data_IF_573831841415
#
_entry.id   IF_573831841415
#
_cell.length_a   1.000
_cell.length_b   1.000
_cell.length_c   1.000
_cell.angle_alpha   90.00
_cell.angle_beta   90.00
_cell.angle_gamma   90.00
#
_symmetry.space_group_name_H-M   'P 1'
#
loop_
_entity.id
_entity.type
_entity.pdbx_description
1 polymer ?
#
# COMPACT_ATOMS: atom_id res chain seq x y z
N UNK A 1 -30.79 -19.78 2.67
CA UNK A 1 -30.06 -20.15 1.77
C UNK A 1 -29.08 -20.28 2.06
N UNK A 2 -28.11 -21.53 2.61
CA UNK A 2 -26.93 -21.65 2.43
C UNK A 2 -26.26 -21.38 1.67
N UNK A 3 -24.78 -20.64 1.80
CA UNK A 3 -24.08 -20.79 1.06
C UNK A 3 -22.85 -20.74 1.08
N UNK A 4 -22.67 -22.40 0.84
CA UNK A 4 -21.24 -22.97 -0.07
C UNK A 4 -19.95 -22.77 0.98
N UNK A 5 -20.07 -22.36 2.30
CA UNK A 5 -18.83 -22.23 3.25
C UNK A 5 -19.01 -24.02 3.97
N UNK A 6 -20.11 -24.81 4.21
CA UNK A 6 -20.71 -25.88 4.42
C UNK A 6 -20.03 -27.07 3.62
N UNK A 7 -19.55 -26.71 2.56
CA UNK A 7 -19.13 -27.97 1.03
C UNK A 7 -17.34 -28.15 1.54
N UNK A 8 -16.84 -27.05 2.50
CA UNK A 8 -15.44 -27.46 2.13
C UNK A 8 -14.81 -28.12 3.46
N UNK A 9 -16.05 -28.89 4.22
CA UNK A 9 -15.48 -29.63 5.56
C UNK A 9 -15.59 -31.32 5.59
N UNK A 10 -16.12 -32.00 4.32
CA UNK A 10 -16.22 -33.49 4.23
C UNK A 10 -15.13 -33.96 3.29
N UNK A 11 -14.08 -33.95 3.35
CA UNK A 11 -13.65 -34.95 2.63
C UNK A 11 -12.29 -35.11 3.49
N UNK A 12 -12.14 -36.25 4.41
CA UNK A 12 -11.13 -36.97 4.66
C UNK A 12 -10.85 -38.38 4.06
N UNK A 13 -9.58 -38.82 4.25
CA UNK A 13 -8.53 -39.53 4.00
C UNK A 13 -8.09 -39.93 3.01
N UNK A 14 -6.46 -39.71 2.92
CA UNK A 14 -5.26 -40.87 2.22
C UNK A 14 -4.67 -40.14 1.09
N UNK A 15 -3.26 -39.77 1.68
CA UNK A 15 -2.13 -39.56 0.17
C UNK A 15 -2.09 -38.31 -0.56
N UNK A 16 -1.02 -37.99 0.52
CA UNK A 16 0.06 -36.44 0.31
C UNK A 16 -0.03 -36.00 -1.28
N UNK A 17 0.28 -34.72 -1.37
CA UNK A 17 1.15 -33.79 -1.08
C UNK A 17 1.11 -32.20 -0.60
N UNK A 18 1.11 -30.92 0.29
CA UNK A 18 0.71 -30.41 0.53
C UNK A 18 0.57 -29.37 -0.17
N UNK A 19 -0.88 -28.43 0.17
CA UNK A 19 -1.72 -27.19 -0.52
C UNK A 19 -0.39 -26.08 -0.27
N UNK A 20 -0.09 -26.07 -1.70
CA UNK A 20 0.89 -24.45 -1.57
C UNK A 20 -0.21 -23.32 -1.80
N UNK A 21 -0.11 -22.38 -0.82
CA UNK A 21 -0.94 -20.99 -0.98
C UNK A 21 -2.04 -20.48 -2.04
N UNK A 22 -2.84 -20.63 -0.98
CA UNK A 22 -4.01 -20.36 -2.20
C UNK A 22 -4.29 -18.95 -2.21
N UNK A 23 -4.02 -18.09 -3.18
CA UNK A 23 -4.16 -16.48 -3.65
C UNK A 23 -5.74 -16.45 -4.22
N UNK A 24 -6.64 -16.26 -3.63
CA UNK A 24 -8.09 -15.91 -3.85
C UNK A 24 -8.01 -14.62 -4.26
N UNK A 25 -8.25 -14.56 -6.47
CA UNK A 25 -8.89 -13.40 -6.81
C UNK A 25 -10.04 -13.19 -7.16
N UNK A 26 -10.95 -12.42 -6.49
CA UNK A 26 -12.46 -12.31 -6.96
C UNK A 26 -12.96 -11.44 -7.87
N UNK A 27 -12.95 -11.56 -9.12
CA UNK A 27 -13.38 -10.21 -9.68
C UNK A 27 -15.01 -10.39 -9.67
N UNK A 28 -15.58 -9.20 -9.21
CA UNK A 28 -17.49 -9.16 -8.61
C UNK A 28 -17.66 -8.79 -10.35
N UNK A 29 -17.24 -8.64 -11.54
CA UNK A 29 -17.80 -8.21 -12.38
C UNK A 29 -18.06 -9.60 -13.26
N UNK A 30 -17.55 -10.11 -12.86
CA UNK A 30 -17.69 -11.59 -13.55
C UNK A 30 -17.25 -12.51 -12.25
N UNK A 31 -18.59 -13.40 -12.49
CA UNK A 31 -18.48 -15.01 -11.43
C UNK A 31 -17.84 -15.93 -11.90
N UNK A 32 -16.48 -15.71 -11.58
CA UNK A 32 -15.14 -16.13 -11.72
C UNK A 32 -13.71 -16.33 -10.75
N UNK A 33 -13.38 -17.34 -10.38
CA UNK A 33 -12.55 -17.92 -9.44
C UNK A 33 -11.31 -18.29 -10.33
N UNK A 34 -9.85 -17.88 -10.00
CA UNK A 34 -8.69 -18.30 -10.27
C UNK A 34 -7.71 -18.76 -9.62
N UNK A 35 -7.34 -20.02 -9.50
CA UNK A 35 -6.70 -20.57 -8.80
C UNK A 35 -5.59 -21.50 -9.00
N UNK A 36 -4.51 -21.44 -8.38
CA UNK A 36 -2.91 -23.02 -8.92
C UNK A 36 -3.36 -23.88 -8.46
N UNK A 37 -3.43 -24.96 -9.00
CA UNK A 37 -4.26 -26.36 -8.98
C UNK A 37 -2.80 -26.85 -8.59
N UNK A 38 -1.60 -26.89 -9.28
CA UNK A 38 -0.46 -27.00 -8.70
C UNK A 38 0.68 -27.43 -9.64
N UNK A 39 1.62 -28.17 -9.55
CA UNK A 39 3.26 -27.90 -10.89
C UNK A 39 2.78 -29.50 -11.34
N UNK A 40 2.90 -29.12 -12.84
CA UNK A 40 3.26 -31.08 -13.53
C UNK A 40 4.63 -30.99 -14.20
N UNK A 41 5.76 -31.53 -14.35
CA UNK A 41 6.80 -31.73 -14.82
C UNK A 41 7.50 -29.90 -15.09
N UNK A 42 7.42 -28.97 -14.04
CA UNK A 42 8.10 -27.49 -14.11
C UNK A 42 7.02 -26.95 -14.14
N UNK A 43 5.80 -27.10 -14.43
CA UNK A 43 4.82 -26.68 -15.42
C UNK A 43 3.80 -25.87 -14.36
N UNK A 44 3.45 -24.65 -14.35
CA UNK A 44 2.59 -24.26 -13.45
C UNK A 44 1.20 -24.44 -13.81
N UNK A 45 0.04 -24.70 -13.60
CA UNK A 45 -1.35 -25.19 -13.47
C UNK A 45 -2.41 -24.69 -13.01
N UNK A 46 -2.88 -23.65 -13.61
CA UNK A 46 -3.74 -22.40 -13.17
C UNK A 46 -5.32 -23.19 -13.89
N UNK A 47 -6.35 -23.14 -12.53
CA UNK A 47 -7.31 -23.85 -13.06
C UNK A 47 -8.19 -22.13 -12.81
N UNK A 48 -10.04 -22.72 -13.47
CA UNK A 48 -10.47 -20.83 -13.57
C UNK A 48 -12.03 -22.33 -13.29
N UNK A 49 -12.84 -20.89 -12.40
CA UNK A 49 -14.61 -21.69 -12.32
C UNK A 49 -15.22 -20.48 -12.70
N UNK A 50 -15.70 -20.43 -13.63
CA UNK A 50 -16.91 -19.41 -13.78
C UNK A 50 -18.24 -19.91 -14.19
N UNK A 51 -19.26 -18.86 -12.80
CA UNK A 51 -20.99 -19.70 -13.12
C UNK A 51 -20.46 -21.68 -12.76
N UNK A 52 -19.95 -21.73 -12.13
CA UNK A 52 -19.71 -23.54 -10.96
C UNK A 52 -19.35 -24.24 -12.47
N UNK A 53 -19.59 -23.73 -13.68
CA UNK A 53 -18.72 -24.74 -14.84
C UNK A 53 -16.95 -24.45 -14.22
N UNK A 54 -16.58 -25.39 -14.71
CA UNK A 54 -14.60 -25.26 -15.08
C UNK A 54 -14.71 -24.96 -16.52
N UNK A 55 -13.61 -23.58 -16.38
CA UNK A 55 -13.68 -23.42 -17.82
C UNK A 55 -12.42 -23.35 -18.36
N UNK A 56 -11.30 -23.51 -17.91
CA UNK A 56 -9.91 -23.80 -18.17
C UNK A 56 -9.16 -24.44 -17.78
N UNK A 57 -8.16 -24.98 -18.02
CA UNK A 57 -7.03 -25.19 -17.22
C UNK A 57 -5.89 -24.28 -18.15
N UNK A 58 -5.05 -23.93 -18.14
CA UNK A 58 -3.39 -23.95 -18.60
C UNK A 58 -1.98 -24.31 -17.95
N UNK A 59 -1.45 -24.35 -19.28
CA UNK A 59 -0.07 -24.80 -18.94
C UNK A 59 0.74 -24.08 -19.78
N UNK A 60 1.30 -23.20 -18.43
CA UNK A 60 2.91 -22.05 -18.87
C UNK A 60 3.71 -22.87 -20.05
N UNK A 61 4.04 -23.09 -21.35
CA UNK A 61 5.40 -23.02 -21.96
C UNK A 61 5.99 -21.60 -22.08
N UNK A 62 7.29 -21.38 -21.46
CA UNK A 62 8.01 -20.32 -22.18
C UNK A 62 7.55 -19.02 -22.44
N UNK A 63 6.89 -18.85 -21.31
CA UNK A 63 6.00 -17.40 -21.00
C UNK A 63 5.05 -17.26 -22.29
N UNK A 64 4.63 -18.24 -22.64
CA UNK A 64 3.12 -17.97 -23.50
C UNK A 64 2.19 -19.37 -22.68
N UNK A 65 1.03 -19.25 -22.76
CA UNK A 65 0.11 -19.77 -22.19
C UNK A 65 -0.65 -20.53 -23.16
N UNK A 66 -0.37 -22.02 -23.18
CA UNK A 66 -1.33 -22.31 -24.37
C UNK A 66 -3.04 -22.93 -23.51
N UNK A 67 -3.95 -22.46 -24.23
CA UNK A 67 -5.18 -22.84 -24.07
C UNK A 67 -5.34 -24.17 -24.68
N UNK A 68 -5.98 -25.23 -24.77
CA UNK A 68 -6.53 -26.10 -24.87
C UNK A 68 -8.33 -26.87 -25.01
N UNK A 69 -8.66 -26.07 -25.93
CA UNK A 69 -9.96 -26.69 -26.48
C UNK A 69 -10.99 -25.52 -26.16
N UNK A 70 -11.73 -24.92 -26.42
CA UNK A 70 -12.84 -24.40 -26.88
C UNK A 70 -13.24 -23.96 -28.43
N UNK A 71 -13.74 -24.98 -29.20
CA UNK A 71 -13.85 -24.18 -30.93
C UNK A 71 -15.25 -23.41 -30.69
N UNK A 72 -16.64 -24.08 -29.89
CA UNK A 72 -17.93 -23.63 -30.05
C UNK A 72 -18.68 -23.03 -29.17
N UNK A 73 -17.69 -21.69 -28.18
CA UNK A 73 -18.65 -20.65 -27.56
C UNK A 73 -18.28 -19.25 -27.60
N UNK A 74 -19.13 -18.57 -28.65
CA UNK A 74 -19.58 -17.40 -28.89
C UNK A 74 -18.77 -15.97 -28.39
N UNK A 75 -18.74 -15.46 -29.60
CA UNK A 75 -18.03 -13.97 -29.57
C UNK A 75 -18.22 -12.93 -28.90
N UNK A 76 -17.27 -11.62 -29.34
CA UNK A 76 -16.92 -10.68 -27.73
C UNK A 76 -16.54 -10.65 -26.88
N UNK A 77 -16.98 -11.93 -25.81
CA UNK A 77 -16.47 -12.03 -24.24
C UNK A 77 -14.69 -12.42 -24.13
N UNK A 78 -14.11 -12.95 -25.24
CA UNK A 78 -12.87 -13.58 -25.56
C UNK A 78 -11.87 -12.06 -24.97
N UNK A 79 -12.53 -11.85 -25.89
CA UNK A 79 -11.20 -10.11 -25.86
C UNK A 79 -10.86 -9.25 -24.66
N UNK A 80 -12.32 -9.19 -24.01
CA UNK A 80 -12.23 -8.32 -22.48
C UNK A 80 -11.18 -9.19 -21.74
N UNK A 81 -11.87 -10.41 -21.69
CA UNK A 81 -11.19 -11.59 -21.00
C UNK A 81 -9.69 -11.84 -21.06
N UNK A 82 -8.69 -11.79 -22.31
CA UNK A 82 -7.70 -11.97 -22.37
C UNK A 82 -6.81 -10.60 -22.19
N UNK A 83 -7.62 -8.86 -22.22
CA UNK A 83 -7.17 -7.64 -21.71
C UNK A 83 -7.08 -7.84 -20.03
N UNK A 84 -8.15 -8.70 -19.51
CA UNK A 84 -8.05 -8.62 -17.93
C UNK A 84 -7.25 -9.45 -17.27
N UNK A 85 -6.91 -10.53 -18.12
CA UNK A 85 -5.78 -11.72 -17.86
C UNK A 85 -4.36 -10.87 -17.98
N UNK A 86 -4.06 -10.67 -19.20
CA UNK A 86 -3.31 -9.74 -19.20
C UNK A 86 -2.88 -8.81 -18.14
N UNK A 87 -3.69 -7.85 -17.86
CA UNK A 87 -3.53 -7.02 -16.87
C UNK A 87 -3.00 -7.21 -15.14
N UNK A 88 -4.27 -8.46 -14.83
CA UNK A 88 -3.80 -9.66 -13.49
C UNK A 88 -2.41 -10.65 -14.11
N UNK A 89 -2.29 -10.69 -15.06
CA UNK A 89 -0.64 -11.38 -15.23
C UNK A 89 0.23 -10.43 -14.73
N UNK A 90 0.04 -9.23 -15.84
CA UNK A 90 1.16 -8.18 -15.38
C UNK A 90 1.28 -7.22 -14.46
N UNK A 91 0.36 -7.37 -13.36
CA UNK A 91 0.27 -7.07 -12.23
C UNK A 91 0.96 -8.37 -11.10
N UNK A 92 0.24 -9.35 -11.55
CA UNK A 92 1.30 -10.26 -10.45
C UNK A 92 2.50 -10.16 -10.78
N UNK A 93 3.22 -9.94 -12.49
CA UNK A 93 4.85 -9.53 -12.59
C UNK A 93 5.35 -7.85 -11.94
N UNK A 94 4.91 -7.34 -11.64
CA UNK A 94 4.77 -5.97 -10.98
C UNK A 94 5.36 -6.39 -9.45
N UNK A 95 4.52 -7.04 -9.17
CA UNK A 95 4.54 -7.49 -7.09
C UNK A 95 5.97 -8.49 -7.23
N UNK A 96 6.03 -9.06 -8.21
CA UNK A 96 7.29 -9.75 -8.16
C UNK A 96 8.68 -9.47 -8.92
N UNK A 97 8.58 -8.12 -9.57
CA UNK A 97 9.93 -7.37 -10.37
C UNK A 97 10.30 -6.33 -9.63
N UNK A 98 9.54 -5.85 -8.84
CA UNK A 98 9.59 -4.55 -7.82
C UNK A 98 11.19 -4.97 -7.50
N UNK A 99 11.82 -5.87 -7.45
CA UNK A 99 13.58 -6.53 -6.29
C UNK A 99 14.05 -5.34 -7.02
N UNK A 100 14.15 -3.94 -7.42
CA UNK A 100 14.73 -3.41 -8.41
C UNK A 100 15.20 -1.48 -7.20
N UNK A 101 14.53 -1.37 -6.34
CA UNK A 101 14.49 0.20 -5.65
C UNK A 101 15.68 -0.65 -3.95
N UNK A 102 15.53 -1.98 -3.79
CA UNK A 102 16.29 -2.20 -2.21
C UNK A 102 17.19 -1.58 -2.30
N UNK A 103 18.45 -1.61 -3.17
CA UNK A 103 19.69 -1.43 -2.96
C UNK A 103 19.83 0.24 -2.97
N UNK A 104 18.45 0.91 -3.67
CA UNK A 104 18.36 2.68 -3.47
C UNK A 104 18.08 3.05 -2.42
N UNK A 105 17.38 2.43 -1.55
CA UNK A 105 17.13 2.42 -0.17
C UNK A 105 17.86 2.50 0.70
N UNK A 106 19.15 1.33 0.67
CA UNK A 106 20.20 0.93 1.43
C UNK A 106 20.79 2.23 1.37
N UNK A 107 21.32 2.75 -0.12
CA UNK A 107 22.26 3.79 -0.26
C UNK A 107 21.54 5.49 0.22
N UNK A 108 20.21 5.07 0.34
CA UNK A 108 20.01 6.63 1.01
C UNK A 108 19.68 6.32 2.53
N UNK A 109 19.62 4.93 3.34
CA UNK A 109 19.92 5.15 4.34
C UNK A 109 21.30 5.59 5.33
N UNK A 110 22.37 5.78 4.63
CA UNK A 110 23.04 7.02 4.61
C UNK A 110 23.21 8.02 5.26
N UNK A 111 21.94 8.69 4.67
CA UNK A 111 21.69 9.91 5.63
C UNK A 111 21.32 9.82 7.04
N UNK A 112 20.99 8.54 7.17
CA UNK A 112 21.05 8.34 8.86
C UNK A 112 22.15 7.94 9.41
N UNK A 113 23.52 7.70 8.66
CA UNK A 113 24.65 7.53 9.18
C UNK A 113 25.41 8.85 9.53
N UNK A 114 24.95 9.86 8.45
CA UNK A 114 25.56 11.27 9.11
C UNK A 114 24.97 11.70 9.99
N UNK A 115 23.88 11.81 10.00
CA UNK A 115 22.82 12.52 11.34
C UNK A 115 23.36 11.96 12.41
N UNK A 116 23.58 10.44 12.60
CA UNK A 116 23.87 9.87 13.82
C UNK A 116 25.48 9.90 13.87
N UNK A 117 26.57 10.66 13.24
CA UNK A 117 27.64 10.77 13.34
C UNK A 117 27.56 12.40 14.03
N UNK A 118 26.76 13.19 14.10
CA UNK A 118 26.31 14.70 14.61
C UNK A 118 25.22 14.11 15.67
N UNK A 119 25.57 13.21 17.32
CA UNK A 119 24.88 12.79 18.29
C UNK A 119 24.45 13.96 19.00
N UNK A 120 23.90 15.42 18.11
CA UNK A 120 22.90 15.82 18.81
C UNK A 120 21.64 16.47 17.83
N UNK A 121 21.55 16.58 16.95
CA UNK A 121 20.31 16.65 16.03
C UNK A 121 19.41 16.19 15.69
N UNK A 122 18.32 17.33 16.15
CA UNK A 122 17.33 16.93 16.22
C UNK A 122 16.64 16.39 14.55
N UNK A 123 15.52 15.44 14.50
CA UNK A 123 15.04 15.58 13.46
C UNK A 123 13.72 15.03 13.40
N UNK A 124 12.96 15.41 12.18
CA UNK A 124 11.31 15.29 11.99
C UNK A 124 11.54 13.88 10.94
N UNK A 125 11.02 13.40 11.98
CA UNK A 125 11.34 11.44 11.22
C UNK A 125 10.04 11.57 10.21
N UNK A 126 8.67 12.29 10.23
CA UNK A 126 7.30 11.84 9.56
C UNK A 126 8.06 13.07 8.09
N UNK A 127 8.52 13.97 8.08
CA UNK A 127 9.11 14.45 6.51
C UNK A 127 10.58 13.65 5.98
N UNK A 128 10.93 13.10 7.14
CA UNK A 128 11.99 12.18 6.46
C UNK A 128 11.24 10.42 5.70
N UNK A 129 10.06 10.34 6.55
CA UNK A 129 9.67 9.01 5.89
C UNK A 129 8.64 10.04 4.51
N UNK A 130 7.93 10.83 4.55
CA UNK A 130 7.13 11.54 3.20
C UNK A 130 8.30 11.90 2.06
N UNK A 131 9.69 11.90 2.42
CA UNK A 131 10.21 12.13 1.42
C UNK A 131 10.83 10.79 0.78
N UNK A 132 10.87 10.10 1.97
CA UNK A 132 11.61 8.76 1.33
C UNK A 132 10.53 8.32 0.60
N UNK A 133 8.99 8.29 1.26
CA UNK A 133 7.51 7.12 0.30
C UNK A 133 7.54 8.02 -1.02
N UNK A 134 7.82 9.70 -1.18
CA UNK A 134 7.85 10.56 -2.25
C UNK A 134 8.79 9.89 -3.98
N UNK A 135 9.74 9.26 -3.20
CA UNK A 135 11.21 9.33 -3.86
C UNK A 135 10.81 7.84 -4.34
N UNK A 136 10.55 6.82 -3.33
CA UNK A 136 10.32 5.46 -3.87
C UNK A 136 9.06 5.18 -4.74
N UNK A 137 7.71 6.20 -4.59
CA UNK A 137 7.02 5.79 -5.30
C UNK A 137 7.04 6.52 -6.65
N UNK A 138 7.94 7.17 -7.10
CA UNK A 138 8.70 8.13 -8.11
C UNK A 138 9.19 6.86 -8.64
N UNK A 139 10.01 6.11 -8.52
CA UNK A 139 11.28 5.75 -9.12
C UNK A 139 10.42 4.27 -9.51
N UNK A 140 9.57 3.62 -8.68
CA UNK A 140 8.66 2.64 -8.92
C UNK A 140 7.37 3.06 -10.22
N UNK A 141 6.65 3.93 -9.97
CA UNK A 141 6.10 4.32 -10.76
C UNK A 141 6.21 4.84 -12.22
N UNK A 142 7.09 5.65 -11.95
CA UNK A 142 7.50 6.64 -13.40
C UNK A 142 8.94 6.30 -13.93
N UNK A 143 9.77 5.77 -13.03
CA UNK A 143 11.25 5.14 -13.43
C UNK A 143 11.99 6.32 -13.24
N UNK A 144 11.43 7.91 -12.48
CA UNK A 144 12.08 8.78 -12.29
C UNK A 144 12.74 8.36 -10.91
N UNK A 145 13.86 9.21 -10.91
CA UNK A 145 14.44 9.44 -9.42
C UNK A 145 14.22 10.63 -9.06
N UNK A 146 14.10 11.25 -8.43
CA UNK A 146 13.86 12.61 -7.82
C UNK A 146 14.89 13.28 -6.99
N UNK A 147 15.66 12.35 -6.30
CA UNK A 147 16.52 12.15 -4.63
C UNK A 147 16.23 13.66 -3.96
N UNK A 148 15.07 13.30 -3.36
CA UNK A 148 14.58 14.74 -2.36
C UNK A 148 14.77 14.12 -0.94
N UNK A 149 15.12 12.88 -0.90
CA UNK A 149 16.25 12.28 0.29
C UNK A 149 17.38 13.43 0.18
N UNK A 150 18.19 13.41 -0.74
CA UNK A 150 19.23 14.15 -0.67
C UNK A 150 19.42 15.76 -0.11
N UNK A 151 19.46 16.08 1.14
CA UNK A 151 19.24 17.48 2.13
C UNK A 151 20.57 18.09 1.36
N UNK A 152 21.57 17.89 0.76
CA UNK A 152 22.57 19.02 -0.29
C UNK A 152 22.02 19.69 -0.98
N UNK A 153 20.68 19.46 -1.45
CA UNK A 153 19.93 20.04 -2.58
C UNK A 153 18.67 20.46 -1.35
N UNK A 154 18.99 22.35 -1.09
CA UNK A 154 18.29 22.66 0.08
C UNK A 154 16.86 22.51 0.13
N UNK A 155 16.21 22.59 -1.56
CA UNK A 155 14.85 23.10 -2.00
C UNK A 155 13.55 22.04 -1.70
N UNK A 156 12.82 22.52 -0.73
CA UNK A 156 11.40 21.60 -0.90
C UNK A 156 11.11 21.15 -2.57
N UNK A 157 10.78 20.24 -2.99
CA UNK A 157 10.54 19.98 -4.64
C UNK A 157 9.51 20.61 -4.72
N UNK A 158 9.27 21.56 -5.36
CA UNK A 158 7.73 22.54 -5.60
C UNK A 158 6.64 21.74 -6.57
N UNK A 159 6.67 20.24 -6.59
CA UNK A 159 5.72 19.43 -7.16
C UNK A 159 5.10 18.98 -5.32
N UNK A 160 6.35 18.54 -4.90
CA UNK A 160 5.68 17.82 -3.65
C UNK A 160 5.18 18.68 -2.29
N UNK A 161 5.68 20.37 -2.63
CA UNK A 161 4.80 21.38 -1.61
C UNK A 161 3.46 21.79 -2.41
N UNK A 162 3.37 21.16 -4.04
CA UNK A 162 2.28 22.07 -4.68
C UNK A 162 1.16 20.61 -3.98
N UNK A 163 1.66 19.21 -4.13
CA UNK A 163 0.78 18.31 -3.52
C UNK A 163 -0.27 18.49 -1.95
N UNK A 164 1.04 18.98 -0.46
CA UNK A 164 0.58 19.14 0.30
C UNK A 164 -0.69 20.49 0.54
N UNK A 165 -0.33 21.35 -0.76
CA UNK A 165 -1.42 22.83 -0.73
C UNK A 165 -2.61 22.33 -1.27
N UNK A 166 -2.17 21.37 -2.18
CA UNK A 166 -3.88 20.91 -2.73
C UNK A 166 -4.44 19.38 -1.96
N UNK A 167 -3.46 18.94 -1.30
CA UNK A 167 -4.40 17.82 -0.16
C UNK A 167 -4.88 18.64 0.89
N UNK A 168 -3.70 19.75 1.36
CA UNK A 168 -4.86 20.57 2.41
C UNK A 168 -6.25 21.39 2.04
N UNK A 169 -5.90 21.80 0.50
CA UNK A 169 -7.47 22.80 0.65
C UNK A 169 -8.44 21.73 0.09
N UNK A 170 -7.91 20.60 -0.61
CA UNK A 170 -9.02 19.35 -0.41
C UNK A 170 -9.72 19.11 0.62
N UNK A 171 -8.78 18.87 1.52
CA UNK A 171 -9.83 18.71 2.59
C UNK A 171 -10.51 19.81 3.15
N UNK A 172 -10.56 20.74 3.39
CA UNK A 172 -11.01 21.97 3.66
C UNK A 172 -12.73 22.12 2.89
N UNK A 173 -11.87 21.89 1.93
CA UNK A 173 -13.43 21.59 0.72
C UNK A 173 -14.27 20.28 1.14
N UNK A 174 -13.62 19.19 1.49
CA UNK A 174 -14.93 18.29 2.37
C UNK A 174 -15.31 18.74 3.95
N UNK A 175 -14.27 19.60 4.32
CA UNK A 175 -15.28 19.88 6.09
C UNK A 175 -16.46 21.17 5.45
N UNK A 176 -16.36 21.62 4.42
CA UNK A 176 -17.01 22.48 4.03
C UNK A 176 -18.74 22.25 4.45
N UNK A 177 -19.63 22.91 5.45
CA UNK A 177 -20.70 22.37 5.60
C UNK A 177 -21.53 22.18 4.93
N UNK A 178 -21.62 23.62 3.88
CA UNK A 178 -22.04 23.79 2.48
C UNK A 178 -21.86 23.91 1.21
N UNK A 179 -21.99 22.84 0.47
CA UNK A 179 -21.08 22.76 -0.53
C UNK A 179 -21.27 24.08 -1.84
N UNK A 180 -21.83 25.33 -1.29
CA UNK A 180 -22.15 26.31 -2.66
C UNK A 180 -21.04 27.05 -2.20
N UNK A 181 -20.45 27.01 -0.95
CA UNK A 181 -18.94 27.68 -0.20
C UNK A 181 -18.18 27.94 -1.36
N UNK A 182 -17.41 26.23 -0.90
CA UNK A 182 -15.96 26.57 -2.19
C UNK A 182 -16.79 26.70 -2.98
N UNK A 183 -17.79 26.74 -3.94
CA UNK A 183 -18.22 27.07 -5.22
C UNK A 183 -17.53 28.34 -5.85
N UNK A 184 -18.65 28.89 -4.15
CA UNK A 184 -18.64 30.90 -4.69
C UNK A 184 -16.91 30.98 -4.45
N UNK A 185 -16.07 30.45 -3.84
CA UNK A 185 -14.86 30.63 -3.60
C UNK A 185 -14.10 30.44 -4.65
N UNK A 186 -14.50 29.46 -5.10
CA UNK A 186 -14.05 28.77 -6.69
C UNK A 186 -13.86 29.60 -7.71
N UNK A 187 -15.13 30.27 -7.86
CA UNK A 187 -16.12 31.17 -8.78
C UNK A 187 -15.15 32.98 -9.13
N UNK A 188 -15.07 33.23 -7.25
CA UNK A 188 -14.58 34.26 -7.19
C UNK A 188 -12.94 34.11 -7.09
N UNK A 189 -12.47 32.86 -7.19
CA UNK A 189 -10.95 32.30 -7.38
C UNK A 189 -10.18 33.33 -5.89
N UNK A 190 -11.15 33.05 -4.79
CA UNK A 190 -10.76 33.38 -3.17
C UNK A 190 -9.88 32.83 -2.48
N UNK A 191 -8.92 32.85 -2.01
CA UNK A 191 -8.22 32.26 -1.03
C UNK A 191 -7.12 30.67 -1.29
N UNK A 192 -8.41 29.83 -0.69
CA UNK A 192 -7.87 28.18 -0.40
C UNK A 192 -8.43 27.71 -1.72
N UNK A 193 -9.32 28.16 -2.75
CA UNK A 193 -9.27 27.89 -4.27
C UNK A 193 -8.22 28.52 -5.39
N UNK A 194 -7.73 29.81 -5.14
CA UNK A 194 -6.67 30.17 -5.65
C UNK A 194 -5.70 29.40 -5.43
N UNK A 195 -5.19 28.97 -3.89
CA UNK A 195 -3.66 28.12 -3.87
C UNK A 195 -3.99 26.98 -4.32
N UNK A 196 -5.26 26.05 -4.29
CA UNK A 196 -5.39 25.03 -4.98
C UNK A 196 -5.07 25.01 -6.28
N UNK A 197 -5.66 25.53 -7.74
CA UNK A 197 -5.49 26.26 -9.00
C UNK A 197 -4.74 25.99 -9.08
N UNK A 198 -3.23 26.90 -8.42
CA UNK A 198 -1.90 27.25 -8.86
C UNK A 198 -1.29 25.72 -8.38
N UNK A 199 -1.20 25.55 -6.67
CA UNK A 199 -0.76 24.07 -6.76
C UNK A 199 -0.86 22.90 -8.28
N UNK A 200 -2.56 22.88 -8.34
CA UNK A 200 -2.87 21.98 -9.27
C UNK A 200 -2.27 22.01 -10.64
N UNK A 201 -1.75 23.67 -11.05
CA UNK A 201 -1.18 23.77 -12.02
C UNK A 201 0.28 23.71 -12.54
N UNK A 202 0.95 23.78 -10.46
CA UNK A 202 2.36 23.17 -11.15
C UNK A 202 2.80 21.26 -10.54
N UNK A 203 1.38 21.22 -10.20
CA UNK A 203 1.60 19.12 -10.48
C UNK A 203 1.36 19.41 -11.81
N UNK A 204 0.35 19.56 -12.45
CA UNK A 204 0.11 19.05 -13.82
C UNK A 204 1.25 19.22 -15.16
N UNK A 205 1.70 20.50 -14.83
CA UNK A 205 3.09 21.09 -15.65
C UNK A 205 4.08 19.95 -15.16
N UNK A 206 4.72 19.56 -13.88
CA UNK A 206 5.26 18.66 -13.52
C UNK A 206 5.54 16.62 -13.76
N UNK A 207 4.35 16.79 -14.09
CA UNK A 207 3.86 15.25 -14.34
C UNK A 207 3.91 14.94 -15.62
N UNK A 208 3.50 16.03 -16.33
CA UNK A 208 3.15 16.38 -17.87
C UNK A 208 4.85 16.49 -18.69
N UNK A 209 5.79 17.07 -18.02
CA UNK A 209 6.94 16.82 -18.09
C UNK A 209 7.54 15.85 -17.98
N UNK A 210 7.13 15.10 -16.71
CA UNK A 210 7.87 13.61 -16.79
C UNK A 210 7.81 12.76 -17.31
N UNK A 211 5.85 12.65 -17.99
CA UNK A 211 5.51 12.15 -19.01
C UNK A 211 6.33 12.11 -20.80
N UNK A 212 6.30 13.46 -20.54
CA UNK A 212 7.50 13.38 -21.89
C UNK A 212 8.77 13.26 -22.05
N UNK A 213 9.61 13.72 -21.06
CA UNK A 213 10.72 13.08 -21.04
C UNK A 213 10.83 11.70 -20.74
N UNK A 214 9.49 11.24 -20.40
CA UNK A 214 9.65 9.13 -20.85
C UNK A 214 9.54 8.35 -22.07
N UNK A 215 8.81 9.61 -22.99
CA UNK A 215 8.26 9.09 -24.00
C UNK A 215 9.42 9.27 -25.18
N UNK A 216 10.30 10.53 -24.96
CA UNK A 216 11.47 10.44 -25.64
C UNK A 216 12.65 9.80 -25.32
N UNK A 217 12.76 9.36 -24.01
CA UNK A 217 13.80 8.18 -23.86
C UNK A 217 13.47 6.82 -23.76
N UNK A 218 11.94 6.35 -24.51
CA UNK A 218 11.57 4.91 -24.65
C UNK A 218 12.07 4.38 -25.56
N UNK A 219 13.31 3.63 -25.69
CA UNK A 219 14.18 2.92 -26.60
C UNK A 219 13.15 1.65 -26.56
N UNK A 220 12.82 1.56 -27.28
CA UNK A 220 11.60 0.38 -28.18
C UNK A 220 11.94 -1.18 -27.81
N UNK A 221 12.75 -0.97 -26.93
CA UNK A 221 13.44 -2.47 -26.22
C UNK A 221 11.73 -2.76 -24.99
N UNK A 222 11.80 -4.02 -24.78
CA UNK A 222 10.67 -4.21 -23.85
C UNK A 222 11.25 -4.25 -22.68
N UNK A 223 12.38 -3.63 -22.05
CA UNK A 223 12.63 -3.60 -20.75
C UNK A 223 12.42 -2.82 -20.14
N UNK A 224 11.14 -2.01 -20.56
CA UNK A 224 11.00 -0.83 -19.57
C UNK A 224 9.83 -1.41 -18.76
N UNK A 225 10.31 -1.30 -17.15
CA UNK A 225 9.54 -2.01 -15.69
C UNK A 225 8.94 -1.81 -15.36
N UNK A 226 8.58 0.53 -14.90
CA UNK A 226 7.81 1.11 -14.37
C UNK A 226 6.56 1.36 -15.15
N UNK A 227 5.55 1.42 -13.70
CA UNK A 227 4.11 1.37 -14.42
C UNK A 227 3.90 2.54 -15.31
N UNK A 228 4.83 3.93 -15.43
CA UNK A 228 3.85 4.88 -16.26
C UNK A 228 4.85 4.52 -17.89
N UNK A 229 5.73 3.55 -18.10
CA UNK A 229 6.30 3.27 -19.44
C UNK A 229 4.87 2.31 -19.88
N UNK A 230 4.52 1.92 -19.23
CA UNK A 230 3.47 0.32 -19.51
C UNK A 230 2.24 1.42 -19.57
N UNK A 231 1.52 2.64 -19.00
CA UNK A 231 0.63 3.11 -19.20
C UNK A 231 0.72 3.57 -20.69
N UNK A 232 1.63 3.99 -21.34
CA UNK A 232 2.17 4.58 -22.25
C UNK A 232 2.12 3.60 -23.75
N UNK A 233 2.92 2.49 -23.14
CA UNK A 233 3.11 1.14 -24.41
C UNK A 233 1.53 1.17 -24.59
N UNK A 234 0.82 1.22 -23.39
CA UNK A 234 -0.78 0.45 -23.79
C UNK A 234 -2.06 1.04 -24.76
N UNK A 235 -1.15 2.68 -24.99
CA UNK A 235 -1.76 3.66 -25.81
C UNK A 235 -3.21 4.27 -25.18
N UNK A 236 -3.05 4.62 -24.02
CA UNK A 236 -3.82 5.32 -23.04
C UNK A 236 -3.54 6.88 -23.62
N UNK A 237 -4.37 7.67 -23.20
CA UNK A 237 -4.32 9.38 -23.69
C UNK A 237 -3.61 9.85 -22.61
N UNK A 238 -3.26 10.90 -23.16
CA UNK A 238 -2.14 11.09 -21.65
C UNK A 238 -2.95 12.69 -20.72
N UNK A 239 -4.09 12.44 -20.58
CA UNK A 239 -5.02 12.81 -19.44
C UNK A 239 -5.24 11.68 -18.69
N UNK A 240 -5.24 10.42 -19.41
CA UNK A 240 -5.14 9.16 -18.28
C UNK A 240 -4.07 8.91 -17.47
N UNK A 241 -3.18 8.74 -18.48
CA UNK A 241 -1.73 8.99 -18.06
C UNK A 241 -1.41 10.02 -16.77
N UNK A 242 -1.51 11.11 -16.96
CA UNK A 242 -1.43 11.93 -16.12
C UNK A 242 -1.96 11.93 -14.74
N UNK A 243 -3.59 11.71 -14.76
CA UNK A 243 -4.44 11.88 -13.48
C UNK A 243 -3.90 10.38 -12.67
N UNK A 244 -3.55 9.12 -13.86
CA UNK A 244 -2.80 8.16 -12.77
C UNK A 244 -1.63 8.17 -12.40
N UNK A 245 -0.83 9.12 -12.83
CA UNK A 245 0.00 9.22 -12.22
C UNK A 245 -0.01 9.87 -10.97
N UNK A 246 -0.85 11.24 -11.02
CA UNK A 246 -1.03 11.88 -9.84
C UNK A 246 -1.27 11.21 -8.66
N UNK A 247 -2.73 10.32 -8.69
CA UNK A 247 -3.29 9.52 -8.08
C UNK A 247 -1.94 8.40 -7.88
N UNK A 248 -1.09 7.65 -8.18
CA UNK A 248 -0.23 7.40 -7.65
C UNK A 248 0.83 7.74 -6.72
N UNK A 249 1.21 9.07 -6.93
CA UNK A 249 2.13 9.76 -6.37
C UNK A 249 1.48 10.08 -5.42
N UNK A 250 0.22 10.44 -4.96
CA UNK A 250 -0.36 11.08 -3.63
C UNK A 250 -0.74 9.37 -2.98
N UNK A 251 -1.55 8.51 -3.60
CA UNK A 251 -1.82 7.67 -2.42
C UNK A 251 -0.65 7.06 -2.11
N UNK A 252 0.81 6.26 -2.62
CA UNK A 252 1.38 6.03 -2.09
C UNK A 252 2.54 7.14 -1.14
N UNK A 253 2.80 8.09 -1.13
CA UNK A 253 3.75 8.92 0.07
C UNK A 253 3.20 9.20 1.07
N UNK A 254 1.77 9.76 1.20
CA UNK A 254 1.31 9.77 2.36
C UNK A 254 0.93 9.23 3.14
N UNK A 255 0.13 8.25 2.67
CA UNK A 255 -0.27 6.68 3.29
C UNK A 255 0.52 6.10 4.11
N UNK A 256 1.99 5.03 3.50
CA UNK A 256 3.07 4.77 3.66
C UNK A 256 3.62 5.63 4.91
N UNK A 257 3.66 6.74 4.45
CA UNK A 257 4.79 7.73 5.24
C UNK A 257 3.67 8.00 6.68
N UNK A 258 2.71 8.17 6.80
CA UNK A 258 1.76 8.17 8.13
C UNK A 258 1.64 6.99 9.08
N UNK A 259 1.44 5.57 8.29
CA UNK A 259 1.76 4.43 8.73
C UNK A 259 3.34 4.21 9.59
N UNK A 260 4.41 4.13 9.28
CA UNK A 260 5.52 4.24 9.26
C UNK A 260 5.85 4.97 10.60
N UNK A 261 5.43 6.56 11.00
CA UNK A 261 5.57 7.19 11.80
C UNK A 261 4.78 7.01 12.84
N UNK A 262 3.70 6.49 12.89
CA UNK A 262 3.00 5.96 14.12
C UNK A 262 3.13 5.15 14.39
N UNK A 263 3.50 3.81 13.70
CA UNK A 263 4.02 2.56 14.33
C UNK A 263 5.46 2.83 14.97
N UNK A 264 6.67 3.82 14.51
CA UNK A 264 7.71 3.91 15.45
C UNK A 264 7.60 4.87 16.67
N UNK A 265 6.18 5.92 16.53
CA UNK A 265 6.02 6.19 17.74
C UNK A 265 5.19 5.44 18.83
N UNK A 266 4.53 4.37 18.33
CA UNK A 266 4.40 3.18 19.20
C UNK A 266 5.07 2.59 19.64
N UNK A 267 6.12 2.29 19.02
CA UNK A 267 7.13 1.27 19.52
C UNK A 267 8.04 2.18 20.60
N UNK A 268 8.14 3.60 21.07
CA UNK A 268 8.93 3.98 21.71
C UNK A 268 8.46 4.00 23.16
N UNK A 269 7.27 3.44 23.20
CA UNK A 269 6.09 3.06 24.43
C UNK A 269 6.39 1.37 24.40
N UNK A 270 6.76 0.34 23.66
CA UNK A 270 6.74 -0.71 23.68
C UNK A 270 7.70 -1.24 23.43
N UNK A 271 8.90 -0.98 24.37
CA UNK A 271 10.57 -1.68 24.13
C UNK A 271 10.76 -2.98 24.04
N UNK A 272 9.52 -4.11 24.63
CA UNK A 272 9.56 -5.18 24.69
C UNK A 272 9.07 -5.56 22.94
N UNK A 273 8.39 -4.93 22.81
CA UNK A 273 7.87 -5.34 21.42
C UNK A 273 8.97 -5.11 20.16
N UNK A 274 9.56 -3.82 20.32
CA UNK A 274 10.85 -3.14 19.21
C UNK A 274 11.37 -3.96 19.67
N UNK A 275 11.92 -4.99 20.36
CA UNK A 275 13.08 -5.57 20.69
C UNK A 275 12.61 -7.37 19.98
N UNK A 276 11.22 -7.64 20.10
CA UNK A 276 10.54 -8.88 19.55
C UNK A 276 10.84 -8.90 17.42
N UNK A 277 10.71 -7.20 17.40
CA UNK A 277 11.13 -7.18 16.18
C UNK A 277 12.12 -7.48 15.85
N UNK A 278 13.26 -6.42 16.76
CA UNK A 278 14.28 -6.60 15.98
C UNK A 278 15.20 -7.85 16.35
N UNK A 279 14.66 -8.55 17.11
CA UNK A 279 15.08 -10.58 17.05
C UNK A 279 14.90 -10.77 15.49
N UNK A 280 13.48 -10.93 15.08
CA UNK A 280 12.82 -11.04 14.23
C UNK A 280 13.61 -10.55 12.83
N UNK A 281 13.83 -9.42 12.53
CA UNK A 281 14.98 -9.16 11.73
C UNK A 281 16.44 -9.49 11.73
N UNK A 282 16.82 -9.86 13.15
CA UNK A 282 18.12 -10.35 12.76
C UNK A 282 18.12 -12.04 12.62
N UNK A 283 17.22 -13.10 12.69
CA UNK A 283 16.98 -13.74 12.87
C UNK A 283 16.79 -14.15 11.13
N UNK A 284 16.38 -13.09 10.21
CA UNK A 284 16.51 -13.21 9.00
C UNK A 284 17.74 -13.34 7.79
N UNK A 285 18.44 -12.75 8.78
CA UNK A 285 19.81 -12.43 8.00
C UNK A 285 20.51 -13.37 8.01
N UNK A 286 20.67 -14.45 7.09
CA UNK A 286 21.78 -15.62 7.37
C UNK A 286 23.02 -15.68 7.05
N UNK A 287 23.85 -14.47 6.61
CA UNK A 287 25.17 -14.94 6.25
C UNK A 287 25.09 -12.80 6.72
N UNK A 288 26.80 -12.61 7.45
CA UNK A 288 27.10 -11.20 7.38
C UNK A 288 27.47 -10.13 6.35
N UNK A 289 27.04 -11.29 5.13
CA UNK A 289 27.72 -10.16 3.72
C UNK A 289 26.57 -9.43 3.17
N UNK A 290 25.35 -9.78 3.44
CA UNK A 290 24.23 -8.60 2.84
C UNK A 290 23.79 -7.79 3.51
N UNK A 291 24.35 -6.65 3.26
CA UNK A 291 24.21 -5.51 3.63
C UNK A 291 22.59 -5.44 2.79
N UNK A 292 21.93 -5.83 2.02
CA UNK A 292 20.67 -5.43 1.65
C UNK A 292 19.63 -6.55 2.13
N UNK A 293 18.58 -6.57 2.78
CA UNK A 293 17.28 -7.42 2.84
C UNK A 293 16.82 -7.38 1.22
N UNK A 294 16.51 -8.83 1.50
CA UNK A 294 15.92 -9.55 0.05
C UNK A 294 14.50 -9.63 0.17
N UNK A 295 13.76 -9.66 -0.89
CA UNK A 295 12.58 -9.31 -1.10
C UNK A 295 11.79 -10.74 -0.58
N UNK A 296 12.45 -12.21 -0.40
CA UNK A 296 11.99 -13.48 0.38
C UNK A 296 12.09 -12.78 1.93
N UNK A 297 13.35 -12.32 2.33
CA UNK A 297 13.42 -12.16 3.86
C UNK A 297 12.10 -11.47 4.14
N UNK A 298 11.91 -10.11 3.11
CA UNK A 298 10.67 -9.51 3.93
C UNK A 298 9.66 -10.35 4.05
N UNK A 299 9.20 -10.99 3.06
CA UNK A 299 7.76 -11.94 2.99
C UNK A 299 7.88 -12.94 4.47
N UNK A 300 8.66 -13.35 4.81
CA UNK A 300 8.99 -13.98 6.25
C UNK A 300 8.81 -13.19 7.73
N UNK A 301 8.91 -11.56 7.35
CA UNK A 301 8.49 -10.75 8.65
C UNK A 301 7.10 -10.55 9.02
N UNK A 302 6.57 -11.51 9.35
CA UNK A 302 5.12 -11.74 9.88
C UNK A 302 5.00 -10.93 11.34
N UNK A 303 5.96 -10.68 11.98
CA UNK A 303 5.54 -9.95 12.92
C UNK A 303 5.20 -8.86 12.83
N UNK A 304 6.66 -8.06 12.23
CA UNK A 304 6.92 -7.15 11.74
C UNK A 304 5.12 -6.45 11.02
N UNK A 305 4.70 -7.16 9.97
CA UNK A 305 3.43 -6.84 9.06
C UNK A 305 2.43 -7.10 10.23
N UNK A 306 2.35 -7.65 11.25
CA UNK A 306 1.50 -7.75 12.31
C UNK A 306 1.56 -6.64 13.25
N UNK A 307 2.45 -6.01 13.75
CA UNK A 307 3.06 -4.63 13.96
C UNK A 307 2.54 -3.42 13.13
N UNK A 308 2.97 -3.67 11.94
CA UNK A 308 2.10 -2.56 10.90
C UNK A 308 0.34 -2.64 10.64
N UNK A 309 0.45 -3.78 11.00
CA UNK A 309 -1.52 -3.99 11.00
C UNK A 309 -1.93 -3.08 12.54
N UNK A 310 -1.46 -3.70 13.51
CA UNK A 310 -1.63 -3.28 14.67
C UNK A 310 -1.65 -1.39 14.94
N UNK A 311 -0.77 -0.85 14.64
CA UNK A 311 -0.44 0.33 14.43
C UNK A 311 -1.22 1.28 13.36
N UNK A 312 -1.70 0.63 12.00
CA UNK A 312 -2.60 1.33 11.33
C UNK A 312 -4.36 0.34 11.78
N UNK A 313 -4.49 0.02 12.85
CA UNK A 313 -5.40 -0.29 13.60
C UNK A 313 -6.24 0.99 14.73
N UNK A 314 -4.91 1.17 15.19
CA UNK A 314 -4.30 2.31 15.94
C UNK A 314 -4.97 3.46 15.73
N UNK A 315 -3.80 3.92 14.47
CA UNK A 315 -3.98 4.72 13.76
C UNK A 315 -3.62 4.86 12.16
N UNK A 316 -4.80 4.38 11.63
CA UNK A 316 -4.99 4.50 10.18
C UNK A 316 -4.47 5.83 9.36
N UNK A 317 -4.04 5.24 8.22
CA UNK A 317 -3.60 6.13 7.22
C UNK A 317 -4.65 7.17 7.34
N UNK A 318 -5.94 6.32 6.97
CA UNK A 318 -7.12 7.32 6.04
C UNK A 318 -8.54 6.73 7.07
N UNK A 319 -8.79 8.33 7.73
CA UNK A 319 -9.40 7.66 9.26
C UNK A 319 -11.07 7.78 9.51
N UNK A 320 -11.43 7.87 7.93
CA UNK A 320 -13.13 7.73 7.43
C UNK A 320 -12.64 7.81 6.16
N UNK A 321 -13.97 6.95 5.23
CA UNK A 321 -14.24 6.91 4.10
C UNK A 321 -15.45 6.46 3.76
N UNK A 322 -16.27 7.03 2.57
CA UNK A 322 -17.45 7.11 1.91
C UNK A 322 -17.85 6.28 0.65
N UNK A 323 -19.28 5.95 0.63
CA UNK A 323 -19.31 5.58 -0.58
C UNK A 323 -21.12 6.38 -0.84
N UNK A 324 -21.76 6.00 -2.00
CA UNK A 324 -22.78 6.75 -2.04
C UNK A 324 -23.44 5.53 -2.66
N UNK A 325 -24.86 5.54 -2.35
CA UNK A 325 -25.86 4.27 -2.48
C UNK A 325 -26.33 4.44 -4.00
N UNK A 326 -25.74 3.60 -4.83
CA UNK A 326 -26.42 4.05 -6.20
C UNK A 326 -27.71 3.93 -6.67
N UNK A 327 -28.75 3.19 -5.55
CA UNK A 327 -29.79 2.72 -5.57
C UNK A 327 -30.16 2.48 -4.08
N UNK A 328 -31.83 2.83 -4.25
CA UNK A 328 -32.53 2.62 -2.62
C UNK A 328 -31.47 0.77 -1.99
N UNK A 329 -31.56 0.77 -0.77
CA UNK A 329 -31.15 -0.42 0.04
C UNK A 329 -31.17 -0.39 1.46
N UNK A 330 -31.41 -1.61 2.05
CA UNK A 330 -31.59 -1.38 3.34
C UNK A 330 -30.39 -2.31 4.30
N UNK A 331 -29.58 -1.64 5.19
CA UNK A 331 -28.14 -1.91 6.11
C UNK A 331 -28.82 -3.04 6.66
N UNK A 332 -28.03 -3.94 7.31
CA UNK A 332 -28.65 -5.33 8.09
C UNK A 332 -29.08 -4.94 9.39
N UNK A 333 -28.97 -3.85 9.79
CA UNK A 333 -29.91 -3.03 10.92
C UNK A 333 -31.18 -2.87 10.57
N UNK A 334 -31.80 -2.79 9.49
CA UNK A 334 -33.22 -2.41 8.78
C UNK A 334 -33.29 -0.93 8.18
N UNK A 335 -31.94 -0.09 8.70
CA UNK A 335 -31.80 1.06 7.98
C UNK A 335 -32.03 1.77 6.92
N UNK A 336 -32.95 2.07 6.26
CA UNK A 336 -33.48 2.43 4.44
C UNK A 336 -32.13 3.66 4.03
N UNK A 337 -31.66 3.60 3.19
CA UNK A 337 -30.33 3.92 2.69
C UNK A 337 -31.15 4.49 1.05
N UNK A 338 -31.81 5.17 0.80
CA UNK A 338 -32.14 6.20 -0.64
C UNK A 338 -30.56 6.41 -1.85
N UNK A 339 -30.90 6.21 -2.58
CA UNK A 339 -30.15 6.36 -3.83
C UNK A 339 -29.69 8.11 -3.82
N UNK A 340 -28.13 8.64 -3.97
CA UNK A 340 -27.63 9.51 -3.90
C UNK A 340 -26.80 9.24 -2.28
N UNK A 341 -27.81 8.78 -1.24
CA UNK A 341 -27.37 9.00 0.19
C UNK A 341 -25.42 8.67 -0.24
N UNK A 342 -24.78 9.13 1.20
CA UNK A 342 -23.62 9.24 1.53
C UNK A 342 -23.37 8.28 2.86
N UNK A 343 -23.02 7.14 2.31
CA UNK A 343 -22.53 6.28 3.71
C UNK A 343 -21.37 6.09 3.53
N UNK A 344 -21.24 6.28 5.02
CA UNK A 344 -19.44 6.27 5.80
C UNK A 344 -19.25 5.56 6.82
N UNK A 345 -18.27 5.12 6.41
CA UNK A 345 -16.88 4.04 7.96
C UNK A 345 -16.52 4.76 8.05
N UNK A 346 -15.92 4.23 9.55
CA UNK A 346 -14.80 5.24 10.02
C UNK A 346 -14.03 4.30 10.39
N UNK A 347 -12.81 3.53 10.01
CA UNK A 347 -11.93 3.36 10.61
C UNK A 347 -10.95 3.17 12.12
N UNK A 348 -11.04 4.42 11.62
CA UNK A 348 -10.18 5.02 13.44
C UNK A 348 -10.95 4.56 14.44
N UNK A 349 -12.49 4.88 14.53
CA UNK A 349 -13.33 4.04 15.62
C UNK A 349 -13.75 2.66 15.54
N UNK A 350 -13.60 2.26 14.17
CA UNK A 350 -13.74 0.65 14.13
C UNK A 350 -12.59 0.02 14.58
N UNK A 351 -11.71 0.66 14.53
CA UNK A 351 -10.27 -0.27 15.39
C UNK A 351 -10.56 -0.15 16.33
N UNK A 352 -11.38 0.64 17.58
CA UNK A 352 -11.19 0.84 18.89
C UNK A 352 -12.94 0.55 19.14
N UNK A 353 -13.55 -0.30 18.72
CA UNK A 353 -14.99 -1.00 19.04
C UNK A 353 -14.50 -2.08 19.85
N UNK A 354 -14.75 -1.75 21.39
CA UNK A 354 -15.12 -3.13 21.70
C UNK A 354 -15.78 -4.32 21.18
N UNK A 355 -16.62 -4.21 21.09
CA UNK A 355 -17.60 -4.90 20.19
C UNK A 355 -16.48 -5.94 18.56
N UNK A 356 -15.83 -5.26 18.47
CA UNK A 356 -15.16 -6.16 17.76
C UNK A 356 -13.61 -6.35 17.99
N UNK A 357 -13.24 -5.65 19.08
CA UNK A 357 -11.36 -6.12 19.10
C UNK A 357 -11.43 -6.79 20.76
N UNK A 358 -12.58 -6.54 21.29
CA UNK A 358 -12.21 -7.14 23.12
C UNK A 358 -12.27 -5.51 23.64
N UNK A 359 -12.10 -6.10 25.23
CA UNK A 359 -11.72 -5.00 25.88
C UNK A 359 -10.51 -4.39 26.27
N UNK A 360 -9.41 -4.92 25.37
CA UNK A 360 -8.12 -4.24 25.20
C UNK A 360 -8.25 -3.58 23.66
N UNK A 361 -9.10 -3.26 22.82
CA UNK A 361 -9.20 -2.53 22.00
C UNK A 361 -8.66 -1.14 21.67
N UNK A 362 -8.06 -0.97 22.84
CA UNK A 362 -7.20 0.07 23.13
C UNK A 362 -5.58 0.10 23.10
N UNK A 363 -5.35 -1.32 23.65
CA UNK A 363 -3.91 -1.93 23.71
C UNK A 363 -3.03 -2.11 22.40
N UNK A 364 -2.11 -1.70 22.20
CA UNK A 364 -1.21 -1.90 20.84
C UNK A 364 -0.20 -3.32 21.00
N UNK A 365 -1.45 -4.75 20.31
CA UNK A 365 -0.75 -5.50 20.72
C UNK A 365 -1.05 -6.31 19.53
N UNK A 366 0.73 -6.78 19.15
CA UNK A 366 0.43 -7.92 17.65
C UNK A 366 0.24 -9.08 17.45
N UNK A 367 0.28 -9.40 18.91
CA UNK A 367 -0.19 -10.65 19.01
C UNK A 367 -1.46 -10.94 18.60
N UNK A 368 -2.80 -10.14 18.15
CA UNK A 368 -4.10 -10.35 17.53
C UNK A 368 -4.00 -10.80 16.56
N UNK A 369 -2.89 -10.81 15.49
CA UNK A 369 -2.78 -11.04 14.02
C UNK A 369 -2.29 -12.11 14.21
N UNK A 370 -1.82 -13.18 15.28
CA UNK A 370 -1.28 -14.43 14.61
C UNK A 370 -2.43 -15.29 15.42
N UNK A 371 -2.94 -16.87 15.07
CA UNK A 371 -3.47 -17.79 15.69
C UNK A 371 -3.03 -18.49 16.73
N UNK A 372 -4.29 -19.43 17.23
CA UNK A 372 -3.56 -19.76 19.00
C UNK A 372 -2.26 -20.93 18.33
N UNK A 373 -2.76 -21.14 16.85
CA UNK A 373 -1.38 -21.99 16.31
C UNK A 373 -0.20 -21.15 15.85
N UNK A 374 0.31 -20.23 16.47
CA UNK A 374 1.25 -18.63 15.84
C UNK A 374 1.24 -18.59 14.57
N UNK A 375 0.43 -18.71 13.65
CA UNK A 375 0.45 -18.12 12.18
C UNK A 375 -0.09 -16.58 11.87
N UNK A 376 0.57 -16.15 11.26
CA UNK A 376 -0.20 -14.92 11.17
C UNK A 376 -1.39 -15.23 10.45
N UNK A 377 -2.44 -14.15 10.92
CA UNK A 377 -3.91 -14.15 10.11
C UNK A 377 -3.69 -12.66 10.07
N UNK A 378 -3.95 -12.52 8.58
CA UNK A 378 -4.83 -10.85 8.36
C UNK A 378 -6.57 -11.34 8.38
N UNK A 379 -6.64 -10.20 9.22
CA UNK A 379 -8.42 -9.58 9.57
C UNK A 379 -9.09 -9.48 8.60
N UNK A 380 -10.51 -10.26 8.82
CA UNK A 380 -11.44 -10.04 7.54
C UNK A 380 -11.68 -8.21 7.27
N UNK A 381 -11.46 -7.87 5.84
CA UNK A 381 -11.30 -6.40 5.64
C UNK A 381 -12.33 -5.70 5.85
N UNK A 382 -13.29 -6.42 6.35
CA UNK A 382 -14.92 -4.98 6.47
C UNK A 382 -14.43 -4.80 8.32
N UNK A 383 -14.05 -5.97 8.96
CA UNK A 383 -13.34 -5.54 10.18
C UNK A 383 -12.54 -4.60 10.69
N UNK A 384 -11.30 -5.08 9.62
CA UNK A 384 -10.05 -4.07 9.49
C UNK A 384 -9.75 -3.53 8.05
N UNK A 385 -10.75 -2.57 7.65
CA UNK A 385 -10.94 -1.50 6.74
C UNK A 385 -9.42 -0.91 6.43
N UNK A 386 -8.03 -0.63 6.89
CA UNK A 386 -7.66 0.37 6.59
C UNK A 386 -7.43 0.40 5.29
N UNK A 387 -7.08 -0.85 4.23
CA UNK A 387 -6.98 -1.12 3.03
C UNK A 387 -8.51 -1.48 1.87
N UNK A 388 -9.19 -0.73 2.84
CA UNK A 388 -10.73 -1.06 2.02
C UNK A 388 -11.07 -2.55 1.73
N UNK A 389 -12.10 -2.59 1.21
CA UNK A 389 -12.64 -4.10 1.36
C UNK A 389 -13.31 -4.14 -0.35
N UNK A 390 -13.76 -5.34 -0.52
CA UNK A 390 -14.54 -5.57 -1.80
C UNK A 390 -14.01 -5.01 -3.33
N UNK A 391 -14.65 -4.59 -4.43
CA UNK A 391 -14.28 -4.22 -5.73
C UNK A 391 -12.96 -3.30 -5.19
N UNK A 392 -13.36 -2.19 -4.39
CA UNK A 392 -12.22 -0.61 -4.47
C UNK A 392 -11.56 -0.48 -2.91
N UNK A 393 -10.91 -2.24 -3.11
CA UNK A 393 -9.85 -2.69 -2.31
C UNK A 393 -8.60 -2.03 -2.69
N UNK A 394 -7.62 -1.58 -1.88
CA UNK A 394 -6.80 -0.84 -2.42
C UNK A 394 -5.48 -1.17 -2.89
N UNK A 395 -5.13 -0.81 -4.18
CA UNK A 395 -4.06 -1.77 -5.34
C UNK A 395 -3.05 -1.62 -4.80
N UNK A 396 -2.09 -0.50 -4.25
CA UNK A 396 -1.21 -0.73 -3.50
C UNK A 396 -1.24 -1.26 -2.00
N UNK A 397 -1.91 -2.16 -1.74
CA UNK A 397 -2.11 -2.80 -0.32
C UNK A 397 -0.65 -3.61 -0.06
N UNK A 398 0.12 -4.82 -1.34
CA UNK A 398 0.91 -4.99 -1.19
C UNK A 398 2.26 -4.69 -1.27
N UNK A 399 2.03 -3.73 -1.95
CA UNK A 399 3.48 -3.15 -2.51
C UNK A 399 3.60 -1.84 -1.19
N UNK A 400 2.84 -1.32 -0.44
CA UNK A 400 3.02 -0.43 0.94
C UNK A 400 3.55 -1.53 1.80
N UNK A 401 2.79 -2.40 2.11
CA UNK A 401 3.66 -3.71 3.20
C UNK A 401 5.03 -3.84 3.00
N UNK A 402 5.00 -3.97 1.52
CA UNK A 402 6.83 -4.40 1.44
C UNK A 402 7.80 -3.44 1.35
N UNK A 403 7.49 -1.89 0.87
CA UNK A 403 7.98 -0.66 1.25
C UNK A 403 8.14 -0.44 2.90
N UNK A 404 6.95 -1.09 3.36
CA UNK A 404 6.92 -0.41 5.03
C UNK A 404 7.63 -1.48 5.48
N UNK A 405 7.76 -2.76 5.41
CA UNK A 405 8.53 -3.73 5.83
C UNK A 405 9.81 -3.33 5.72
N UNK A 406 10.42 -3.14 4.81
CA UNK A 406 11.92 -2.49 4.30
C UNK A 406 12.38 -1.47 5.23
N UNK A 407 11.91 -0.50 4.66
CA UNK A 407 11.94 0.77 5.79
C UNK A 407 12.37 0.56 6.90
N UNK A 408 11.21 0.10 7.58
CA UNK A 408 10.81 -0.32 9.00
C UNK A 408 12.25 -1.11 9.77
N UNK A 409 12.65 -2.23 8.90
CA UNK A 409 12.80 -3.15 9.24
C UNK A 409 14.94 -2.49 9.06
N UNK A 410 14.91 -2.04 8.17
CA UNK A 410 16.73 -1.62 7.80
C UNK A 410 16.77 -0.68 8.41
N UNK A 411 15.62 0.70 9.19
CA UNK A 411 16.04 1.52 10.35
C UNK A 411 16.55 1.18 11.54
N UNK A 412 15.45 0.24 12.17
CA UNK A 412 15.59 -0.40 13.53
C UNK A 412 16.91 -1.65 13.33
N UNK A 413 17.08 -2.27 12.79
CA UNK A 413 18.62 -2.69 12.58
C UNK A 413 19.69 -2.16 12.58
N UNK A 414 19.70 -0.79 11.97
CA UNK A 414 20.96 0.29 12.28
C UNK A 414 20.75 1.59 13.55
N UNK A 415 19.38 1.94 13.46
CA UNK A 415 19.18 2.69 14.08
C UNK A 415 18.28 2.83 15.35
N UNK A 416 18.34 3.15 17.04
CA UNK A 416 17.73 3.31 17.58
C UNK A 416 17.06 4.93 17.35
N UNK A 417 15.89 5.15 17.61
CA UNK A 417 14.87 6.45 17.17
C UNK A 417 14.48 6.98 18.65
N UNK A 418 15.21 7.56 19.33
CA UNK A 418 14.27 8.30 20.98
C UNK A 418 13.33 9.41 20.47
N UNK A 419 12.59 9.36 20.69
CA UNK A 419 12.07 10.70 20.74
C UNK A 419 12.21 11.89 21.30
N UNK A 420 12.23 13.26 21.12
CA UNK A 420 12.55 14.49 21.29
C UNK A 420 11.72 14.50 23.12
N UNK A 421 10.36 14.81 22.61
CA UNK A 421 9.18 14.67 23.83
C UNK A 421 8.74 13.14 23.51
N UNK A 422 7.86 12.56 24.82
CA UNK A 422 6.80 11.93 25.01
C UNK A 422 5.35 12.24 25.34
N UNK A 423 5.36 13.89 25.18
CA UNK A 423 4.12 14.34 25.15
C UNK A 423 2.73 13.25 24.36
N UNK A 424 1.72 13.03 24.32
CA UNK A 424 0.83 12.48 23.07
C UNK A 424 0.83 13.41 22.39
N UNK A 425 1.01 12.81 20.95
CA UNK A 425 1.25 13.53 19.90
C UNK A 425 -0.10 13.89 19.09
N UNK A 426 -0.52 15.15 18.55
CA UNK A 426 -2.06 15.32 18.46
C UNK A 426 -2.11 14.78 17.05
N UNK A 427 -3.44 13.98 17.24
CA UNK A 427 -3.73 13.24 15.62
C UNK A 427 -4.76 14.19 15.10
N UNK A 428 -3.90 14.57 13.61
CA UNK A 428 -4.46 15.54 12.61
C UNK A 428 -5.45 14.97 11.60
N UNK A 429 -6.78 14.65 11.56
CA UNK A 429 -7.35 13.82 10.43
C UNK A 429 -8.05 14.83 9.52
N UNK A 430 -6.29 15.02 8.40
CA UNK A 430 -7.18 15.87 6.86
C UNK A 430 -7.20 14.65 6.19
N UNK A 431 -7.05 14.34 4.55
CA UNK A 431 -7.03 13.47 4.00
C UNK A 431 -6.58 11.96 4.57
N UNK A 432 -4.62 12.37 4.56
CA UNK A 432 -4.00 11.42 5.21
C UNK A 432 -4.00 11.82 6.51
N UNK A 433 -4.22 10.88 7.68
CA UNK A 433 -3.77 11.30 9.05
C UNK A 433 -2.21 11.41 9.64
N UNK A 434 -1.74 12.43 10.27
CA UNK A 434 -0.52 12.48 10.48
C UNK A 434 -0.50 13.72 12.43
N UNK A 435 0.88 13.13 12.13
CA UNK A 435 1.14 13.98 13.78
C UNK A 435 1.07 15.42 13.53
N UNK A 436 1.01 16.22 14.21
CA UNK A 436 0.69 17.68 14.51
C UNK A 436 2.30 18.14 14.98
N UNK A 437 2.92 18.88 13.38
CA UNK A 437 4.66 19.35 14.01
C UNK A 437 5.46 17.73 13.76
N UNK A 438 4.77 16.79 13.04
CA UNK A 438 5.86 15.37 12.83
C UNK A 438 6.00 14.68 14.11
N UNK A 439 6.78 13.42 14.07
CA UNK A 439 7.50 12.90 15.26
C UNK A 439 9.25 13.61 14.99
N UNK A 440 9.25 14.07 15.87
CA UNK A 440 10.72 15.00 16.15
C UNK A 440 11.88 13.67 17.29
N UNK A 441 12.53 13.06 16.76
CA UNK A 441 13.47 12.35 17.27
C UNK A 441 15.09 12.54 16.91
N UNK A 442 15.87 11.88 17.99
CA UNK A 442 17.39 11.89 18.20
C UNK A 442 17.71 10.71 17.48
N UNK A 443 18.38 10.45 16.82
CA UNK A 443 19.20 9.05 15.86
C UNK A 443 20.28 8.45 16.52
N UNK A 444 20.16 7.74 17.20
CA UNK A 444 21.72 6.63 18.01
C UNK A 444 21.73 5.65 16.87
N UNK A 445 23.53 5.44 16.65
CA UNK A 445 23.63 3.92 15.99
C UNK A 445 23.64 2.95 16.79
N UNK A 446 22.92 2.48 16.60
CA UNK A 446 22.99 0.56 17.69
C UNK A 446 24.35 0.04 17.52
N UNK A 447 24.84 -0.11 18.71
CA UNK A 447 26.20 -0.70 18.51
C UNK A 447 26.06 -1.82 17.96
N UNK A 448 27.38 -2.48 16.93
CA UNK A 448 27.37 -3.52 16.61
C UNK A 448 27.56 -5.16 17.43
N UNK A 449 27.51 -5.05 18.36
CA UNK A 449 27.53 -6.13 19.57
C UNK A 449 26.44 -6.96 19.90
N UNK A 450 24.73 -6.44 19.40
CA UNK A 450 23.48 -6.92 19.78
C UNK A 450 23.47 -7.97 18.58
N UNK A 451 24.21 -7.66 17.47
CA UNK A 451 23.82 -8.83 16.23
C UNK A 451 25.51 -9.92 16.66
N UNK A 452 25.19 -10.43 17.80
CA UNK A 452 26.28 -11.60 18.25
C UNK A 452 25.17 -13.04 18.88
#
# INVERSE_FOLDING_TARGET
MTTLAEHMIVADAENHPPMLDKIMYNSWQSRMFLYIKGKKNGRMMLECIMNELLVYSTIEKDGKFLTRNMHNLLNKKSFKMTVMFKQLTLFFKVSYQMCIPLSTIVRRLKIFRIESSYSCKELNFHIKNVRLAFDTICKISLGWDPCFLDFTRSTVSPLAAAFDVAAEATAVRDKAAVKWVWKVKKLLNVESERKLKEAVGVIHFAVNDIIRKRRENMDGSETQRDLLSRFISAGHDDELVRDMVISFLMAGRDTTSAAMTWLFWLLTWHPTIEKDLLNEITSMIKEYDHLSLTFDDLKEMDYLKACLCESMRLYPPVVWDSKHAAENDVLPDGTPVYKGNRVMYFPYGMGRMEKLWGKDCLEFRPDRWFSESGVFKMENPYKFSVFQAGPRVCLGKEMAFMQMRYVVASVLRRFELVPVSLDQPVFVPLLTAHMDGGLKVRVRKRSEGLLL
#
